data_IF_644547802917
#
_entry.id   IF_644547802917
#
_cell.length_a   1.000
_cell.length_b   1.000
_cell.length_c   1.000
_cell.angle_alpha   90.00
_cell.angle_beta   90.00
_cell.angle_gamma   90.00
#
_symmetry.space_group_name_H-M   'P 1'
#
loop_
_entity.id
_entity.type
_entity.pdbx_description
1 polymer ?
#
# COMPACT_ATOMS: atom_id res chain seq x y z
N UNK A 1 -20.18 11.45 -22.58
CA UNK A 1 -18.87 11.02 -22.15
C UNK A 1 -18.02 11.11 -22.93
N UNK A 2 -18.02 11.48 -24.55
CA UNK A 2 -16.97 11.40 -25.09
C UNK A 2 -16.87 12.80 -26.02
N UNK A 3 -16.99 14.08 -25.32
CA UNK A 3 -16.78 15.54 -25.02
C UNK A 3 -15.51 15.93 -25.24
N UNK A 4 -14.51 15.04 -25.07
CA UNK A 4 -13.07 15.39 -24.35
C UNK A 4 -12.28 15.97 -23.36
N UNK A 5 -13.35 15.41 -22.41
CA UNK A 5 -13.55 16.01 -21.02
C UNK A 5 -13.19 14.80 -19.97
N UNK A 6 -12.95 13.57 -20.72
CA UNK A 6 -12.99 12.35 -19.91
C UNK A 6 -11.36 11.80 -20.14
N UNK A 7 -10.58 11.48 -19.09
CA UNK A 7 -9.24 10.24 -19.60
C UNK A 7 -9.29 9.41 -18.75
N UNK A 8 -9.16 8.04 -19.21
CA UNK A 8 -8.81 6.74 -18.77
C UNK A 8 -7.57 6.40 -19.03
N UNK A 9 -6.83 5.83 -17.62
CA UNK A 9 -5.29 6.08 -17.28
C UNK A 9 -5.16 4.55 -16.50
N UNK A 10 -4.23 4.08 -17.04
CA UNK A 10 -3.46 2.57 -16.30
C UNK A 10 -1.94 3.05 -16.14
N UNK A 11 -1.54 2.66 -15.37
CA UNK A 11 -0.01 2.54 -14.70
C UNK A 11 0.52 1.51 -15.06
N UNK A 12 1.27 1.16 -16.34
CA UNK A 12 1.83 -0.44 -16.96
C UNK A 12 2.60 -0.89 -16.12
N UNK A 13 3.78 -0.14 -15.18
CA UNK A 13 4.84 -0.51 -14.40
C UNK A 13 4.11 -1.08 -13.18
N UNK A 14 3.13 -0.73 -12.70
CA UNK A 14 2.58 -0.94 -11.49
C UNK A 14 1.70 -2.41 -12.32
N UNK A 15 1.20 -2.15 -12.94
CA UNK A 15 0.33 -3.77 -13.74
C UNK A 15 1.46 -4.92 -13.88
N UNK A 16 2.64 -4.73 -14.34
CA UNK A 16 3.75 -5.68 -14.86
C UNK A 16 4.30 -6.00 -13.20
N UNK A 17 4.37 -5.48 -11.79
CA UNK A 17 4.36 -5.86 -10.48
C UNK A 17 3.05 -6.48 -9.86
N UNK A 18 1.81 -6.89 -10.77
CA UNK A 18 0.49 -7.86 -9.87
C UNK A 18 -0.19 -6.66 -9.17
N UNK A 19 0.09 -5.23 -9.58
CA UNK A 19 -0.56 -3.89 -8.72
C UNK A 19 -1.56 -3.58 -10.20
N UNK A 20 -2.52 -3.91 -10.22
CA UNK A 20 -3.42 -3.43 -11.28
C UNK A 20 -4.16 -1.93 -10.56
N UNK A 21 -4.00 -0.80 -11.93
CA UNK A 21 -4.68 0.19 -11.48
C UNK A 21 -5.65 0.84 -13.01
N UNK A 22 -6.49 1.65 -12.38
CA UNK A 22 -7.40 2.22 -13.33
C UNK A 22 -7.48 3.49 -12.59
N UNK A 23 -7.36 4.61 -13.40
CA UNK A 23 -7.75 5.60 -13.07
C UNK A 23 -8.68 6.91 -14.27
N UNK A 24 -9.59 6.76 -14.04
CA UNK A 24 -10.42 7.97 -14.49
C UNK A 24 -10.76 9.77 -13.87
N UNK A 25 -10.01 10.21 -15.57
CA UNK A 25 -10.04 11.88 -14.70
C UNK A 25 -10.89 12.33 -15.83
N UNK A 26 -11.91 13.85 -14.96
CA UNK A 26 -12.52 14.86 -15.53
C UNK A 26 -12.10 15.63 -15.50
N UNK A 27 -12.23 16.70 -16.62
CA UNK A 27 -12.04 17.62 -16.62
C UNK A 27 -13.32 18.65 -16.35
N UNK A 28 -13.41 19.38 -15.31
CA UNK A 28 -14.37 20.19 -14.92
C UNK A 28 -14.34 21.67 -15.34
N UNK A 29 -12.70 22.65 -15.19
CA UNK A 29 -12.72 23.37 -16.04
C UNK A 29 -11.63 23.75 -17.13
N UNK A 30 -10.94 24.86 -17.37
CA UNK A 30 -10.10 25.25 -18.02
C UNK A 30 -8.44 24.30 -17.36
N UNK A 31 -9.07 24.75 -16.53
CA UNK A 31 -7.21 24.47 -15.46
C UNK A 31 -7.49 23.02 -14.04
N UNK A 32 -8.63 22.94 -13.83
CA UNK A 32 -8.93 22.01 -12.57
C UNK A 32 -9.70 20.88 -12.97
N UNK A 33 -9.12 19.14 -12.51
CA UNK A 33 -9.80 17.88 -13.09
C UNK A 33 -9.79 17.44 -11.33
N UNK A 34 -10.85 16.41 -11.85
CA UNK A 34 -11.12 15.11 -10.95
C UNK A 34 -10.76 14.31 -11.44
N UNK A 35 -9.88 13.56 -10.33
CA UNK A 35 -9.44 11.81 -10.88
C UNK A 35 -10.16 11.01 -9.72
N UNK A 36 -10.58 9.44 -9.76
CA UNK A 36 -10.81 8.58 -9.36
C UNK A 36 -9.68 7.38 -9.59
N UNK A 37 -8.80 7.32 -8.83
CA UNK A 37 -8.21 5.97 -8.64
C UNK A 37 -8.65 5.12 -8.21
N UNK A 38 -8.86 3.74 -8.80
CA UNK A 38 -9.11 2.37 -8.24
C UNK A 38 -8.09 1.38 -8.27
N UNK A 39 -7.17 1.33 -7.11
CA UNK A 39 -6.24 0.14 -7.26
C UNK A 39 -6.70 -0.90 -6.80
N UNK A 40 -6.31 -2.33 -6.93
CA UNK A 40 -6.07 -3.56 -6.56
C UNK A 40 -4.60 -4.35 -7.10
N UNK A 41 -4.91 -5.24 -6.02
CA UNK A 41 -3.95 -6.23 -6.23
C UNK A 41 -4.31 -7.56 -5.72
N UNK A 42 -4.32 -8.87 -6.80
CA UNK A 42 -4.99 -9.96 -6.42
C UNK A 42 -3.68 -10.88 -5.78
N UNK A 43 -4.74 -11.72 -5.06
CA UNK A 43 -3.59 -12.48 -4.35
C UNK A 43 -2.98 -13.12 -5.49
N UNK A 44 -1.27 -13.61 -5.26
CA UNK A 44 -1.02 -14.52 -5.90
C UNK A 44 -1.52 -15.67 -5.09
N UNK A 45 -1.36 -16.89 -5.61
CA UNK A 45 -1.82 -17.92 -5.06
C UNK A 45 -0.81 -19.39 -4.77
N UNK A 46 0.64 -18.57 -4.82
CA UNK A 46 1.41 -19.90 -5.09
C UNK A 46 2.86 -19.46 -4.65
N UNK A 47 3.16 -18.36 -3.70
CA UNK A 47 4.28 -17.61 -3.60
C UNK A 47 5.64 -17.80 -4.88
N UNK A 48 5.16 -17.50 -5.93
CA UNK A 48 5.96 -17.65 -7.13
C UNK A 48 5.96 -15.82 -7.67
N UNK A 49 6.96 -15.13 -6.78
CA UNK A 49 7.46 -14.11 -7.19
C UNK A 49 7.45 -13.52 -8.32
N UNK A 50 6.52 -13.30 -9.26
CA UNK A 50 6.60 -12.85 -10.32
C UNK A 50 6.68 -10.82 -10.73
N UNK A 51 8.19 -10.63 -10.67
CA UNK A 51 8.22 -9.50 -10.70
C UNK A 51 9.50 -9.17 -10.32
N UNK A 52 10.62 -8.42 -11.30
CA UNK A 52 11.89 -8.59 -11.05
C UNK A 52 12.32 -6.54 -10.32
N UNK A 53 11.26 -6.11 -9.71
CA UNK A 53 11.52 -5.16 -9.04
C UNK A 53 10.50 -5.34 -7.66
N UNK A 54 11.52 -5.55 -7.02
CA UNK A 54 11.07 -5.30 -5.46
C UNK A 54 11.08 -4.08 -5.10
N UNK A 55 10.08 -3.30 -5.53
CA UNK A 55 9.65 -2.00 -4.27
C UNK A 55 9.23 -2.47 -2.86
N UNK A 56 10.51 -2.73 -2.55
CA UNK A 56 10.59 -2.10 -0.74
C UNK A 56 10.19 -0.69 -0.19
N UNK A 57 8.68 -1.14 -0.07
CA UNK A 57 8.42 0.10 1.00
C UNK A 57 8.98 -0.02 2.17
N UNK A 58 10.17 1.07 1.99
CA UNK A 58 10.86 1.35 3.41
C UNK A 58 10.21 1.89 3.97
N UNK A 59 9.11 1.05 5.02
CA UNK A 59 8.78 1.76 6.17
C UNK A 59 10.07 1.55 6.83
N UNK A 60 10.72 3.22 6.80
CA UNK A 60 11.80 3.23 7.85
C UNK A 60 11.76 2.48 9.57
N UNK A 61 11.89 1.32 9.65
CA UNK A 61 11.65 0.54 10.98
C UNK A 61 12.41 -0.45 10.66
N UNK A 62 13.58 -0.59 11.53
CA UNK A 62 14.57 -1.72 11.09
C UNK A 62 14.27 -2.94 11.94
N UNK A 63 13.33 -3.67 11.87
CA UNK A 63 12.78 -4.51 13.15
C UNK A 63 11.86 -5.81 12.22
N UNK A 64 11.05 -5.52 11.14
CA UNK A 64 10.03 -6.30 10.91
C UNK A 64 10.24 -6.21 9.45
N UNK A 65 10.29 -8.06 9.21
CA UNK A 65 11.03 -8.70 8.14
C UNK A 65 9.49 -9.31 7.34
N UNK A 66 8.60 -8.63 7.05
CA UNK A 66 7.57 -8.84 6.36
C UNK A 66 7.88 -9.74 5.40
N UNK A 67 7.88 -11.33 5.34
CA UNK A 67 7.43 -12.24 4.17
C UNK A 67 7.17 -11.27 2.81
N UNK A 68 7.69 -11.46 1.89
CA UNK A 68 7.42 -11.03 0.72
C UNK A 68 6.27 -11.15 -0.21
N UNK A 69 5.48 -12.18 0.43
CA UNK A 69 3.62 -12.25 -0.02
C UNK A 69 3.35 -11.03 0.15
N UNK A 70 2.80 -10.38 -1.01
CA UNK A 70 2.20 -8.80 -0.82
C UNK A 70 0.38 -9.29 -0.78
N UNK A 71 0.07 -8.33 0.67
CA UNK A 71 -0.56 -8.68 0.66
C UNK A 71 -1.91 -8.28 -0.59
N UNK A 72 -3.66 -9.08 0.04
CA UNK A 72 -4.55 -8.70 -1.42
C UNK A 72 -4.94 -7.26 -0.78
N UNK A 73 -4.98 -6.66 -1.82
CA UNK A 73 -5.77 -5.33 -0.91
C UNK A 73 -6.39 -4.45 -2.23
N UNK A 74 -7.57 -3.94 -1.44
CA UNK A 74 -8.24 -3.13 -2.83
C UNK A 74 -8.42 -1.62 -2.05
N UNK A 75 -8.08 -0.50 -2.83
CA UNK A 75 -7.79 0.67 -2.50
C UNK A 75 -8.99 2.11 -3.38
N UNK A 76 -9.04 3.05 -2.84
CA UNK A 76 -10.00 3.81 -3.78
C UNK A 76 -9.42 5.41 -3.54
N UNK A 77 -9.11 6.10 -4.55
CA UNK A 77 -8.35 7.13 -4.40
C UNK A 77 -8.96 8.34 -5.27
N UNK A 78 -9.59 9.27 -4.44
CA UNK A 78 -10.48 10.32 -5.39
C UNK A 78 -9.36 11.40 -5.20
N UNK A 79 -9.35 12.37 -6.27
CA UNK A 79 -8.07 13.21 -6.37
C UNK A 79 -8.57 14.65 -7.14
N UNK A 80 -8.05 15.57 -6.72
CA UNK A 80 -8.38 17.20 -7.75
C UNK A 80 -6.81 17.47 -8.03
N UNK A 81 -6.69 17.87 -9.43
CA UNK A 81 -5.55 17.99 -10.06
C UNK A 81 -5.66 19.55 -10.22
N UNK A 82 -4.57 20.64 -10.57
CA UNK A 82 -5.27 22.01 -10.88
C UNK A 82 -3.59 21.87 -11.70
N UNK A 83 -3.97 22.11 -12.89
CA UNK A 83 -3.14 22.14 -13.90
C UNK A 83 -2.22 23.88 -14.05
N UNK A 84 -1.07 24.30 -13.75
CA UNK A 84 -0.41 25.25 -13.59
C UNK A 84 -0.99 25.78 -14.94
N UNK A 85 -0.07 25.15 -15.85
CA UNK A 85 0.23 26.13 -17.53
C UNK A 85 -0.13 24.84 -18.52
N UNK A 86 -0.81 25.48 -19.34
CA UNK A 86 -1.42 24.05 -20.23
C UNK A 86 -3.25 24.09 -20.10
N UNK A 87 -3.87 23.71 -19.02
CA UNK A 87 -5.33 23.19 -19.01
C UNK A 87 -5.35 22.41 -19.63
N UNK A 88 -6.59 22.39 -19.99
CA UNK A 88 -7.49 21.09 -19.98
C UNK A 88 -6.80 19.75 -20.28
N UNK A 89 -6.42 19.19 -19.02
CA UNK A 89 -5.35 17.64 -19.07
C UNK A 89 -4.40 18.07 -19.84
N UNK A 90 -3.55 19.30 -19.71
CA UNK A 90 -2.10 19.31 -20.28
C UNK A 90 -1.30 19.99 -19.58
N UNK A 91 0.11 19.75 -19.07
CA UNK A 91 0.70 20.94 -18.35
C UNK A 91 1.23 20.22 -17.55
N UNK A 92 2.05 20.83 -16.25
CA UNK A 92 2.40 20.88 -15.36
C UNK A 92 1.10 20.83 -14.64
N UNK A 93 0.97 19.85 -13.14
CA UNK A 93 0.01 20.04 -12.31
C UNK A 93 0.08 20.17 -10.81
N UNK A 94 -0.13 20.51 -10.05
CA UNK A 94 -0.71 20.05 -8.45
C UNK A 94 -1.82 19.33 -8.22
N UNK A 95 -1.26 17.97 -7.52
CA UNK A 95 -2.78 17.71 -7.05
C UNK A 95 -2.79 17.20 -5.39
N UNK A 96 -3.83 17.20 -5.24
CA UNK A 96 -3.96 16.68 -3.93
C UNK A 96 -5.12 15.61 -4.07
N UNK A 97 -5.20 14.21 -3.14
CA UNK A 97 -5.23 13.18 -2.65
C UNK A 97 -5.57 12.62 -1.69
N UNK A 98 -6.60 12.00 -1.21
CA UNK A 98 -7.37 10.91 -0.43
C UNK A 98 -7.00 9.59 -0.99
N UNK A 99 -6.14 8.37 0.04
CA UNK A 99 -6.80 7.24 -0.36
C UNK A 99 -7.25 6.19 0.55
N UNK A 100 -8.26 5.59 0.30
CA UNK A 100 -8.47 4.30 1.18
C UNK A 100 -8.44 3.28 0.66
N UNK A 101 -7.59 2.40 1.42
CA UNK A 101 -7.04 1.00 1.45
C UNK A 101 -7.82 0.28 2.37
N UNK A 102 -7.93 -1.05 2.11
CA UNK A 102 -8.32 -2.36 2.65
C UNK A 102 -7.35 -3.30 2.15
N UNK A 103 -7.00 -3.85 3.50
CA UNK A 103 -5.67 -4.95 3.20
C UNK A 103 -6.23 -6.07 3.66
N UNK A 104 -5.89 -7.58 3.37
CA UNK A 104 -6.09 -8.62 3.54
C UNK A 104 -4.83 -9.12 3.76
N UNK A 105 -4.38 -9.48 4.96
CA UNK A 105 -3.18 -10.72 5.27
C UNK A 105 -3.49 -12.05 5.24
N UNK A 106 -2.62 -13.14 4.55
CA UNK A 106 -3.07 -14.57 4.55
C UNK A 106 -1.76 -15.00 4.54
N UNK A 107 -1.37 -15.53 5.53
CA UNK A 107 -0.07 -16.55 5.88
C UNK A 107 1.00 -15.75 5.71
N UNK A 108 1.06 -14.66 6.54
CA UNK A 108 2.15 -13.30 7.07
C UNK A 108 3.14 -14.10 7.73
N UNK A 109 4.35 -14.39 7.25
CA UNK A 109 5.55 -15.00 8.38
C UNK A 109 6.32 -13.64 8.89
N UNK A 110 5.91 -13.46 9.80
CA UNK A 110 6.97 -13.33 11.12
C UNK A 110 7.93 -13.82 11.94
N UNK A 111 9.29 -13.63 11.50
CA UNK A 111 10.55 -14.13 12.23
C UNK A 111 10.68 -13.60 13.36
N UNK A 112 10.97 -13.81 14.61
CA UNK A 112 11.39 -12.86 15.39
C UNK A 112 12.82 -13.03 15.56
N UNK A 113 13.54 -12.80 16.71
CA UNK A 113 14.86 -12.92 16.61
C UNK A 113 15.13 -13.79 16.89
N UNK A 114 16.34 -14.93 17.01
CA UNK A 114 16.83 -15.99 17.08
C UNK A 114 17.07 -15.77 18.64
N UNK A 115 16.43 -16.68 19.65
CA UNK A 115 16.56 -17.09 20.80
C UNK A 115 17.56 -18.44 20.84
N UNK A 116 18.27 -18.71 21.92
CA UNK A 116 18.98 -19.57 22.38
C UNK A 116 18.37 -20.44 23.64
N UNK A 117 17.54 -21.34 22.93
CA UNK A 117 16.60 -22.39 23.84
C UNK A 117 17.49 -23.73 23.91
N UNK A 118 17.95 -24.21 25.18
CA UNK A 118 18.68 -25.52 25.16
C UNK A 118 19.62 -25.76 24.25
N UNK A 119 20.41 -24.85 24.19
CA UNK A 119 22.23 -24.39 23.54
C UNK A 119 21.46 -23.98 21.91
N UNK A 120 20.43 -24.94 21.54
CA UNK A 120 20.07 -24.47 20.11
C UNK A 120 19.28 -22.99 19.67
N UNK A 121 19.86 -22.42 18.45
CA UNK A 121 18.84 -21.37 18.13
C UNK A 121 17.71 -22.02 17.74
N UNK A 122 16.76 -21.28 18.04
CA UNK A 122 15.18 -21.80 17.52
C UNK A 122 14.71 -20.20 17.26
N UNK A 123 14.10 -20.22 15.76
CA UNK A 123 13.52 -19.15 15.41
C UNK A 123 11.52 -19.27 15.57
N UNK A 124 11.62 -18.37 16.34
CA UNK A 124 10.06 -18.09 16.65
C UNK A 124 9.45 -17.67 15.26
N UNK A 125 8.48 -18.45 14.88
CA UNK A 125 7.64 -18.35 13.45
C UNK A 125 6.43 -17.77 13.99
N UNK A 126 5.90 -17.18 13.78
CA UNK A 126 4.74 -16.45 13.86
C UNK A 126 4.05 -16.19 12.61
N UNK A 127 2.93 -17.01 12.07
CA UNK A 127 2.39 -16.68 11.16
C UNK A 127 0.78 -15.91 11.53
N UNK A 128 0.72 -15.28 10.76
CA UNK A 128 -0.15 -13.95 10.81
C UNK A 128 -1.75 -14.21 9.41
N UNK A 129 -3.06 -13.78 10.07
CA UNK A 129 -3.89 -13.46 8.89
C UNK A 129 -4.40 -12.64 9.63
N UNK A 130 -4.99 -11.63 8.86
CA UNK A 130 -5.96 -10.76 9.65
C UNK A 130 -6.03 -9.03 8.54
N UNK A 131 -6.91 -8.25 8.67
CA UNK A 131 -6.88 -7.37 8.22
C UNK A 131 -6.33 -5.76 8.82
N UNK A 132 -6.33 -5.21 7.52
CA UNK A 132 -6.07 -3.65 7.72
C UNK A 132 -6.84 -2.59 6.89
N UNK A 133 -6.98 -1.68 7.62
CA UNK A 133 -7.64 -0.45 7.01
C UNK A 133 -6.94 0.82 6.92
N UNK A 134 -6.10 1.23 5.81
CA UNK A 134 -5.38 2.82 5.83
C UNK A 134 -6.18 3.61 5.01
N UNK A 135 -6.32 4.83 5.94
CA UNK A 135 -6.62 6.24 5.34
C UNK A 135 -5.33 6.66 5.10
N UNK A 136 -4.86 7.80 3.87
CA UNK A 136 -3.90 8.46 3.45
C UNK A 136 -4.50 9.60 3.07
N UNK A 137 -3.39 10.57 3.29
CA UNK A 137 -3.69 11.55 2.34
C UNK A 137 -2.62 12.45 1.90
N UNK A 138 -2.40 13.50 0.86
CA UNK A 138 -1.19 13.96 0.68
C UNK A 138 -1.15 15.00 -0.25
N UNK A 139 -0.11 15.57 -0.93
CA UNK A 139 0.17 16.39 -2.11
C UNK A 139 0.95 15.73 -2.75
N UNK A 140 1.17 16.23 -4.55
CA UNK A 140 1.82 15.28 -5.27
C UNK A 140 1.85 16.64 -6.68
N UNK A 141 3.07 16.12 -6.92
CA UNK A 141 3.23 16.75 -8.44
C UNK A 141 3.59 16.22 -9.95
N UNK A 142 3.11 16.63 -11.08
CA UNK A 142 3.42 16.15 -12.27
C UNK A 142 3.03 16.72 -13.43
N UNK A 143 3.31 15.87 -14.21
CA UNK A 143 3.23 17.19 -15.34
C UNK A 143 2.14 15.82 -16.53
N UNK A 144 1.37 16.23 -17.47
CA UNK A 144 0.43 15.45 -18.06
C UNK A 144 0.70 16.10 -19.93
N UNK A 145 0.42 14.74 -20.50
CA UNK A 145 0.99 15.62 -22.07
C UNK A 145 -0.04 14.73 -22.72
N UNK A 146 -0.20 15.33 -23.48
CA UNK A 146 -1.45 15.12 -24.64
C UNK A 146 -0.81 15.05 -25.89
N UNK A 147 -0.94 13.80 -26.75
CA UNK A 147 -0.44 13.01 -27.91
C UNK A 147 -1.25 12.76 -28.90
N UNK A 148 -0.94 12.72 -30.37
CA UNK A 148 -1.78 12.29 -31.59
C UNK A 148 -2.32 13.40 -32.15
N UNK A 149 -2.64 13.46 -33.45
CA UNK A 149 -3.89 14.91 -34.20
C UNK A 149 -4.84 15.29 -33.24
N UNK A 150 -5.51 13.92 -33.02
CA UNK A 150 -6.55 14.78 -32.07
C UNK A 150 -6.40 14.78 -30.58
N UNK A 151 -5.31 14.64 -29.90
CA UNK A 151 -4.62 15.06 -28.61
C UNK A 151 -5.46 14.14 -27.84
N UNK A 152 -5.57 12.29 -27.89
CA UNK A 152 -6.37 11.99 -27.24
C UNK A 152 -5.59 10.58 -26.72
N UNK A 153 -4.06 10.60 -26.83
CA UNK A 153 -3.19 10.08 -26.33
C UNK A 153 -2.43 10.34 -25.12
N UNK A 154 -2.97 10.01 -23.54
CA UNK A 154 -2.17 10.37 -22.68
C UNK A 154 -1.28 9.99 -22.10
N UNK A 155 0.04 10.41 -21.60
CA UNK A 155 1.12 10.57 -21.12
C UNK A 155 1.00 10.73 -19.78
N UNK A 156 0.79 10.65 -18.54
CA UNK A 156 0.59 11.54 -17.49
C UNK A 156 2.21 11.03 -16.20
N UNK A 157 2.84 11.74 -16.14
CA UNK A 157 4.17 11.58 -15.51
C UNK A 157 3.82 12.12 -13.88
N UNK A 158 3.40 11.14 -12.57
CA UNK A 158 3.76 11.34 -11.80
C UNK A 158 4.94 11.58 -10.72
N UNK A 159 5.61 12.73 -10.73
CA UNK A 159 7.08 13.12 -10.84
C UNK A 159 7.54 12.91 -9.12
N UNK A 160 6.53 13.00 -8.29
CA UNK A 160 6.79 13.13 -6.92
C UNK A 160 5.28 13.39 -6.02
N UNK A 161 5.17 12.42 -5.28
CA UNK A 161 4.09 12.48 -4.32
C UNK A 161 4.79 12.96 -2.92
N UNK A 162 3.98 13.21 -1.82
CA UNK A 162 4.10 12.94 -0.32
C UNK A 162 2.69 12.99 0.40
N UNK A 163 2.95 12.19 1.40
CA UNK A 163 1.49 12.02 2.17
C UNK A 163 1.45 11.19 3.51
N UNK A 164 0.78 11.00 3.91
CA UNK A 164 0.41 10.40 5.32
C UNK A 164 -0.76 9.85 5.55
N UNK A 165 -0.42 8.42 5.71
CA UNK A 165 -1.16 7.25 5.95
C UNK A 165 -1.37 7.02 7.60
N UNK A 166 -2.51 6.56 7.81
CA UNK A 166 -3.07 6.55 9.35
C UNK A 166 -3.68 4.75 9.36
N UNK A 167 -3.18 3.90 9.53
CA UNK A 167 -3.24 2.54 9.28
C UNK A 167 -3.96 1.68 10.70
N UNK A 168 -5.52 1.17 10.74
CA UNK A 168 -6.15 0.43 11.75
C UNK A 168 -6.06 -0.81 11.20
N UNK A 169 -5.46 -2.06 12.07
CA UNK A 169 -5.87 -3.47 12.18
C UNK A 169 -5.81 -4.47 13.40
N UNK A 170 -6.81 -5.35 13.00
CA UNK A 170 -6.12 -6.50 13.52
C UNK A 170 -5.71 -7.69 13.35
N UNK A 171 -4.72 -8.25 13.89
CA UNK A 171 -3.81 -9.80 13.28
C UNK A 171 -4.35 -10.81 14.14
N UNK A 172 -4.30 -11.97 13.87
CA UNK A 172 -4.33 -13.51 14.54
C UNK A 172 -3.02 -14.25 13.77
N UNK A 173 -2.23 -14.32 15.16
CA UNK A 173 -1.03 -15.24 14.93
C UNK A 173 -0.92 -16.29 15.24
N UNK A 174 -0.64 -17.43 14.50
CA UNK A 174 -0.50 -18.77 15.09
C UNK A 174 1.01 -18.58 15.27
N UNK A 175 1.54 -19.75 16.45
CA UNK A 175 2.76 -19.88 16.26
C UNK A 175 3.24 -21.25 17.29
N UNK A 176 4.40 -21.75 16.93
CA UNK A 176 5.24 -23.07 17.72
C UNK A 176 4.53 -23.54 18.90
N UNK A 177 4.34 -24.48 19.46
CA UNK A 177 3.49 -24.84 20.82
C UNK A 177 4.72 -25.30 21.56
N UNK A 178 5.91 -25.44 21.17
CA UNK A 178 6.65 -25.38 22.74
C UNK A 178 7.52 -24.22 22.85
N UNK A 179 6.85 -22.97 22.20
CA UNK A 179 7.29 -21.60 23.21
C UNK A 179 6.44 -21.01 23.78
N UNK A 180 6.55 -20.82 24.98
CA UNK A 180 5.98 -20.37 26.13
C UNK A 180 5.25 -18.82 25.65
N UNK A 181 3.48 -18.86 25.87
CA UNK A 181 3.00 -17.52 25.67
C UNK A 181 3.59 -16.09 26.60
N UNK A 182 4.49 -16.33 27.43
CA UNK A 182 5.92 -15.20 27.61
C UNK A 182 6.71 -14.75 26.92
N UNK A 183 7.59 -15.65 26.23
CA UNK A 183 8.46 -15.46 25.23
C UNK A 183 7.69 -15.16 23.94
N UNK A 184 6.73 -15.15 23.24
CA UNK A 184 6.31 -14.96 22.43
C UNK A 184 5.73 -13.40 22.63
N UNK A 185 4.71 -12.86 23.41
CA UNK A 185 5.09 -11.65 24.18
C UNK A 185 5.61 -10.82 23.77
N UNK A 186 7.24 -11.04 25.05
CA UNK A 186 8.18 -10.50 25.00
C UNK A 186 8.98 -10.20 23.65
N UNK A 187 8.73 -11.30 22.80
CA UNK A 187 9.37 -11.19 21.12
C UNK A 187 8.67 -9.97 20.51
N UNK A 188 7.56 -10.42 20.57
CA UNK A 188 6.46 -9.12 19.91
C UNK A 188 6.30 -7.95 20.09
N UNK A 189 6.64 -7.46 21.81
CA UNK A 189 7.22 -6.24 22.06
C UNK A 189 8.15 -5.65 21.94
N UNK A 190 8.95 -6.34 21.86
CA UNK A 190 10.67 -6.05 20.92
C UNK A 190 10.61 -5.82 19.53
N UNK A 191 9.63 -6.43 18.70
CA UNK A 191 9.84 -6.15 17.65
C UNK A 191 8.85 -5.19 16.77
N UNK A 192 7.90 -4.73 17.74
CA UNK A 192 6.84 -3.85 17.58
C UNK A 192 7.36 -2.37 17.16
N UNK A 193 7.05 -1.85 16.38
CA UNK A 193 7.40 -0.22 15.88
C UNK A 193 7.05 0.56 17.30
N UNK A 194 8.03 1.73 17.73
CA UNK A 194 7.40 2.25 19.22
C UNK A 194 6.54 3.44 18.38
N UNK A 195 6.03 3.58 17.14
CA UNK A 195 5.01 4.27 16.86
C UNK A 195 3.57 3.28 16.98
N UNK A 196 3.66 2.07 17.67
CA UNK A 196 2.23 0.89 17.66
C UNK A 196 1.84 0.71 18.94
N UNK A 197 2.45 1.88 19.92
CA UNK A 197 2.25 1.53 21.10
C UNK A 197 0.93 0.87 21.96
N UNK A 198 -0.18 1.11 21.25
CA UNK A 198 -1.44 1.04 21.38
C UNK A 198 -1.74 -0.59 21.18
N UNK A 199 -1.15 -1.37 20.82
CA UNK A 199 -1.19 -2.70 20.48
C UNK A 199 -1.67 -3.12 21.71
N UNK A 200 -2.54 -4.35 21.29
CA UNK A 200 -3.02 -5.15 22.73
C UNK A 200 -2.85 -6.77 21.91
N UNK A 201 -1.87 -7.66 22.83
CA UNK A 201 -2.23 -8.90 22.68
C UNK A 201 -2.86 -9.43 23.79
N UNK A 202 -3.62 -10.61 22.94
CA UNK A 202 -4.88 -11.16 23.94
C UNK A 202 -3.96 -13.01 23.15
N UNK A 203 -3.17 -14.17 24.38
CA UNK A 203 -3.49 -15.35 24.16
C UNK A 203 -4.67 -15.79 24.19
N UNK A 204 -4.46 -17.21 23.33
CA UNK A 204 -5.75 -18.30 23.60
C UNK A 204 -5.11 -19.00 24.62
N UNK A 205 -5.83 -19.32 25.49
CA UNK A 205 -5.68 -20.01 26.86
C UNK A 205 -5.16 -21.81 26.33
N UNK A 206 -6.01 -22.03 25.08
CA UNK A 206 -5.95 -23.33 24.92
C UNK A 206 -5.09 -23.97 23.17
N UNK A 207 -4.79 -22.61 22.73
CA UNK A 207 -3.99 -23.02 21.50
C UNK A 207 -3.07 -21.81 21.40
N UNK A 208 -1.85 -22.60 20.67
CA UNK A 208 -0.72 -21.09 20.24
C UNK A 208 -0.81 -20.25 19.71
N UNK A 209 -2.21 -19.38 19.09
CA UNK A 209 -2.47 -18.10 19.05
C UNK A 209 -2.13 -16.95 19.87
N UNK A 210 -1.94 -16.05 19.17
CA UNK A 210 -2.10 -14.43 19.59
C UNK A 210 -2.68 -13.54 18.87
N UNK A 211 -4.00 -13.00 19.20
CA UNK A 211 -4.57 -11.78 18.26
C UNK A 211 -3.77 -10.78 18.90
N UNK A 212 -3.52 -9.58 17.84
CA UNK A 212 -3.29 -8.62 18.34
C UNK A 212 -4.15 -7.51 17.72
N UNK A 213 -4.52 -6.53 18.40
CA UNK A 213 -5.73 -5.68 18.03
C UNK A 213 -5.25 -4.78 18.49
N UNK A 214 -6.01 -3.34 18.12
CA UNK A 214 -6.02 -1.65 18.52
C UNK A 214 -4.48 -1.76 17.34
N UNK A 215 -4.30 -1.74 16.45
CA UNK A 215 -3.16 -1.60 15.90
C UNK A 215 -3.66 -0.57 15.30
N UNK A 216 -2.44 0.19 15.47
CA UNK A 216 -2.57 1.69 14.89
C UNK A 216 -1.19 2.34 14.30
N UNK A 217 -1.28 2.72 13.23
CA UNK A 217 0.12 3.29 12.89
C UNK A 217 0.30 4.22 11.77
N UNK A 218 1.17 5.16 12.02
CA UNK A 218 1.35 6.41 10.94
C UNK A 218 2.41 6.17 10.10
N UNK A 219 2.41 6.27 9.18
CA UNK A 219 3.46 6.46 7.84
C UNK A 219 3.41 7.53 6.92
N UNK A 220 4.17 7.86 6.77
CA UNK A 220 4.92 8.68 5.60
C UNK A 220 4.71 8.06 4.29
N UNK A 221 4.20 8.23 3.40
CA UNK A 221 4.14 8.04 1.79
C UNK A 221 4.68 8.97 0.93
N UNK A 222 5.65 8.56 0.13
CA UNK A 222 6.13 8.75 -1.09
C UNK A 222 5.64 8.15 -2.17
N UNK A 223 5.48 8.83 -3.44
CA UNK A 223 4.87 7.78 -4.66
C UNK A 223 5.20 8.73 -5.72
N UNK A 224 5.93 8.06 -6.95
CA UNK A 224 5.73 8.48 -8.22
C UNK A 224 5.31 7.75 -9.19
N UNK A 225 5.18 7.54 -10.69
CA UNK A 225 5.24 6.63 -11.37
C UNK A 225 4.62 7.34 -12.71
N UNK A 226 4.27 6.64 -13.79
CA UNK A 226 4.26 6.55 -15.16
C UNK A 226 2.99 6.66 -15.86
N UNK A 227 1.69 7.31 -15.85
CA UNK A 227 0.23 6.33 -16.26
C UNK A 227 0.31 7.10 -17.98
N UNK A 228 -0.30 6.07 -18.85
CA UNK A 228 -0.90 5.90 -20.00
C UNK A 228 -2.05 5.78 -20.49
N UNK A 229 -2.67 6.40 -21.29
CA UNK A 229 -4.36 6.48 -21.50
C UNK A 229 -5.00 7.21 -22.73
N UNK A 230 -6.34 7.51 -22.71
CA UNK A 230 -7.13 8.01 -23.92
C UNK A 230 -8.10 8.70 -22.93
N UNK A 231 -7.71 9.96 -23.72
CA UNK A 231 -8.89 11.46 -23.81
C UNK A 231 -9.78 10.82 -24.41
N UNK A 232 -11.31 10.74 -24.12
CA UNK A 232 -12.45 10.89 -25.08
C UNK A 232 -13.59 12.13 -25.06
#
# INVERSE_FOLDING_TARGET
LLDGKTIVKTDPLSDVVGKLNLQVERLLTHGVSAQLGLYFTPQGDDGTQSGAFHYRSYALSNSIVFSPEQPKYVAISPQIRWYLNGGLGHGFYIQGYYRFQHSDFTHQHIFAPQKVVDDKMQHISVDYDGQATTHSYGLSIGAQWLFGRRKNIVLDWHILGAGRGFTRGSLTGTYTPAVSHAEVEKALRQDIPRDMTDAVFTFDATQPQVKVSKIKQASDIFDMGVSIGFRF
#
